data_IF_125844942260
#
_entry.id   IF_125844942260
#
_cell.length_a   1.000
_cell.length_b   1.000
_cell.length_c   1.000
_cell.angle_alpha   90.00
_cell.angle_beta   90.00
_cell.angle_gamma   90.00
#
_symmetry.space_group_name_H-M   'P 1'
#
loop_
_entity.id
_entity.type
_entity.pdbx_description
1 polymer ?
#
# COMPACT_ATOMS: atom_id res chain seq x y z
N UNK A 1 -3.26 -30.39 -24.68
CA UNK A 1 -3.00 -29.82 -26.45
C UNK A 1 -3.73 -28.32 -26.94
N UNK A 2 -3.67 -27.55 -27.05
CA UNK A 2 -4.13 -26.24 -27.23
C UNK A 2 -4.56 -25.98 -28.24
N UNK A 3 -4.35 -27.07 -29.67
CA UNK A 3 -4.56 -27.23 -30.99
C UNK A 3 -6.09 -28.01 -30.68
N UNK A 4 -5.75 -29.42 -29.98
CA UNK A 4 -6.75 -30.42 -29.98
C UNK A 4 -8.31 -29.94 -29.31
N UNK A 5 -7.68 -29.41 -27.71
CA UNK A 5 -8.71 -29.00 -26.97
C UNK A 5 -9.09 -27.67 -26.73
N UNK A 6 -8.25 -26.87 -27.66
CA UNK A 6 -8.55 -25.22 -27.85
C UNK A 6 -10.50 -24.76 -28.06
N UNK A 7 -10.82 -23.68 -27.34
CA UNK A 7 -12.01 -23.77 -27.12
C UNK A 7 -13.26 -24.56 -26.73
N UNK A 8 -12.99 -25.90 -26.36
CA UNK A 8 -13.28 -27.20 -25.41
C UNK A 8 -13.52 -27.12 -24.53
N UNK A 9 -11.90 -27.24 -24.26
CA UNK A 9 -11.42 -27.84 -22.81
C UNK A 9 -11.48 -26.42 -21.73
N UNK A 10 -12.22 -25.95 -20.23
CA UNK A 10 -11.29 -24.97 -19.33
C UNK A 10 -9.53 -24.92 -19.28
N UNK A 11 -9.59 -23.37 -19.49
CA UNK A 11 -8.44 -22.50 -19.44
C UNK A 11 -8.28 -22.04 -18.28
N UNK A 12 -7.23 -22.59 -16.82
CA UNK A 12 -7.10 -22.00 -15.73
C UNK A 12 -6.66 -20.45 -16.20
N UNK A 13 -5.79 -20.39 -16.87
CA UNK A 13 -5.08 -19.22 -16.96
C UNK A 13 -5.42 -18.16 -17.80
N UNK A 14 -7.14 -18.56 -18.49
CA UNK A 14 -7.98 -17.60 -18.92
C UNK A 14 -8.61 -17.15 -17.68
N UNK A 15 -9.46 -18.13 -17.16
CA UNK A 15 -9.69 -17.54 -16.08
C UNK A 15 -9.48 -16.74 -14.54
N UNK A 16 -8.06 -17.22 -14.51
CA UNK A 16 -7.06 -16.12 -13.91
C UNK A 16 -7.07 -14.95 -14.49
N UNK A 17 -6.53 -14.54 -15.51
CA UNK A 17 -6.98 -13.60 -16.17
C UNK A 17 -7.96 -12.67 -15.89
N UNK A 18 -8.85 -13.03 -16.38
CA UNK A 18 -10.34 -12.98 -16.04
C UNK A 18 -10.51 -12.42 -14.75
N UNK A 19 -10.68 -12.98 -13.86
CA UNK A 19 -10.64 -12.58 -12.41
C UNK A 19 -9.89 -11.75 -12.04
N UNK A 20 -8.21 -11.08 -11.99
CA UNK A 20 -7.70 -10.52 -11.66
C UNK A 20 -7.44 -9.43 -12.52
N UNK A 21 -8.14 -9.10 -13.99
CA UNK A 21 -8.65 -7.76 -14.68
C UNK A 21 -9.99 -7.19 -14.35
N UNK A 22 -10.34 -8.45 -13.62
CA UNK A 22 -12.00 -7.67 -12.82
C UNK A 22 -12.02 -7.55 -11.35
N UNK A 23 -10.29 -7.32 -10.61
CA UNK A 23 -10.08 -7.15 -9.17
C UNK A 23 -10.30 -5.62 -9.25
N UNK A 24 -9.27 -4.74 -10.18
CA UNK A 24 -9.29 -3.32 -10.41
C UNK A 24 -10.09 -2.80 -11.82
N UNK A 25 -10.59 -1.74 -11.62
CA UNK A 25 -11.06 -0.95 -12.77
C UNK A 25 -9.37 -0.57 -13.66
N UNK A 26 -9.82 0.12 -14.81
CA UNK A 26 -8.89 1.03 -15.50
C UNK A 26 -8.70 2.46 -15.12
N UNK A 27 -9.75 2.57 -14.63
CA UNK A 27 -9.41 3.99 -13.97
C UNK A 27 -8.65 3.67 -12.11
N UNK A 28 -8.49 2.34 -11.83
CA UNK A 28 -7.68 2.39 -10.87
C UNK A 28 -9.24 2.25 -9.59
N UNK A 29 -9.85 1.73 -9.52
CA UNK A 29 -10.46 1.83 -8.78
C UNK A 29 -10.75 0.00 -8.65
N UNK A 30 -10.85 -1.05 -7.29
CA UNK A 30 -10.99 -1.37 -6.82
C UNK A 30 -12.70 -2.19 -6.84
N UNK A 31 -12.86 -2.78 -7.98
CA UNK A 31 -13.98 -3.54 -8.23
C UNK A 31 -14.89 -4.76 -7.17
N UNK A 32 -13.97 -4.92 -6.15
CA UNK A 32 -14.85 -6.02 -5.12
C UNK A 32 -16.21 -5.25 -4.58
N UNK A 33 -16.92 -5.69 -3.93
CA UNK A 33 -17.91 -5.45 -3.31
C UNK A 33 -17.68 -5.33 -2.22
N UNK A 34 -18.59 -3.79 -1.45
CA UNK A 34 -17.95 -3.40 -0.15
C UNK A 34 -16.81 -2.90 -0.22
N UNK A 35 -15.38 -2.79 -0.76
CA UNK A 35 -14.22 -2.35 -0.58
C UNK A 35 -14.40 -1.15 -0.10
N UNK A 36 -14.91 -0.02 -0.56
CA UNK A 36 -14.91 1.30 0.41
C UNK A 36 -15.73 1.51 1.15
N UNK A 37 -16.65 0.66 1.86
CA UNK A 37 -17.78 0.81 2.52
C UNK A 37 -17.64 1.29 3.92
N UNK A 38 -16.14 1.02 4.21
CA UNK A 38 -15.90 1.31 5.85
C UNK A 38 -14.22 2.51 5.27
N UNK A 39 -14.45 2.86 4.53
CA UNK A 39 -13.26 3.83 4.16
C UNK A 39 -13.36 5.11 5.08
N UNK A 40 -12.60 5.61 5.62
CA UNK A 40 -12.46 6.90 6.67
C UNK A 40 -11.68 8.24 5.73
N UNK A 41 -12.58 8.50 5.00
CA UNK A 41 -12.35 10.15 4.31
C UNK A 41 -11.25 11.19 5.39
N UNK A 42 -9.80 11.35 4.71
CA UNK A 42 -9.23 12.73 5.37
C UNK A 42 -10.13 13.56 5.62
N UNK A 43 -10.18 14.34 6.67
CA UNK A 43 -10.31 15.93 7.21
C UNK A 43 -10.15 16.90 5.69
N UNK A 44 -10.87 18.01 5.65
CA UNK A 44 -10.32 19.01 4.79
C UNK A 44 -9.33 19.54 4.85
N UNK A 45 -8.83 19.94 6.05
CA UNK A 45 -7.29 19.96 6.00
C UNK A 45 -6.10 19.39 6.24
N UNK A 46 -6.57 18.36 6.39
CA UNK A 46 -5.54 17.34 5.43
C UNK A 46 -5.48 17.24 4.14
N UNK A 47 -6.80 17.04 3.85
CA UNK A 47 -6.67 17.89 1.76
C UNK A 47 -6.22 18.91 1.50
N UNK A 48 -6.23 20.28 2.52
CA UNK A 48 -5.74 21.36 1.85
C UNK A 48 -4.36 21.53 2.20
N UNK A 49 -3.42 20.85 2.88
CA UNK A 49 -2.37 20.15 2.66
C UNK A 49 -1.86 19.45 1.51
N UNK A 50 -2.46 17.72 1.59
CA UNK A 50 -1.66 17.61 0.24
C UNK A 50 -1.56 18.28 -1.03
N UNK A 51 -2.65 18.98 -0.97
CA UNK A 51 -2.77 19.59 -2.24
C UNK A 51 -1.62 20.70 -2.91
N UNK A 52 -0.71 21.12 -1.73
CA UNK A 52 -0.03 21.72 -1.50
C UNK A 52 1.11 21.42 -2.21
N UNK A 53 1.46 20.05 -1.42
CA UNK A 53 2.50 18.88 -1.80
C UNK A 53 2.09 18.22 -2.84
N UNK A 54 0.93 17.65 -3.87
CA UNK A 54 1.08 17.00 -4.75
C UNK A 54 1.20 16.97 -6.12
N UNK A 55 1.76 18.23 -6.43
CA UNK A 55 2.19 18.38 -7.80
C UNK A 55 3.69 17.71 -7.32
N UNK A 56 4.50 18.06 -6.54
CA UNK A 56 5.48 17.75 -6.15
C UNK A 56 6.00 16.37 -6.20
N UNK A 57 4.95 15.48 -5.61
CA UNK A 57 5.34 14.15 -4.69
C UNK A 57 5.10 13.61 -7.06
N UNK A 58 3.73 14.27 -7.15
CA UNK A 58 3.44 13.53 -8.73
C UNK A 58 4.79 13.41 -9.61
N UNK A 59 5.67 14.36 -9.64
CA UNK A 59 6.83 14.82 -10.04
C UNK A 59 8.00 13.80 -9.71
N UNK A 60 7.80 13.68 -8.58
CA UNK A 60 9.03 13.03 -8.05
C UNK A 60 9.06 11.23 -8.35
N UNK A 61 7.75 11.27 -7.73
CA UNK A 61 7.34 9.77 -8.15
C UNK A 61 7.42 9.26 -9.89
N UNK A 62 7.28 10.00 -10.72
CA UNK A 62 7.60 9.90 -12.13
C UNK A 62 8.92 9.82 -12.47
N UNK A 63 9.82 11.10 -11.96
CA UNK A 63 11.27 10.42 -11.97
C UNK A 63 11.83 9.72 -11.17
N UNK A 64 11.78 8.89 -10.22
CA UNK A 64 12.29 8.06 -8.96
C UNK A 64 11.48 6.24 -9.88
N UNK A 65 9.83 6.21 -10.19
CA UNK A 65 9.47 4.82 -10.83
C UNK A 65 9.99 4.84 -12.24
N UNK A 66 10.40 6.33 -13.13
CA UNK A 66 10.42 6.44 -14.46
C UNK A 66 9.18 6.21 -15.34
N UNK A 67 8.05 6.27 -15.03
CA UNK A 67 6.57 5.94 -15.33
C UNK A 67 6.36 6.81 -16.30
N UNK A 68 5.83 6.74 -17.22
CA UNK A 68 5.33 8.08 -17.86
C UNK A 68 4.46 9.12 -17.83
N UNK A 69 3.38 8.13 -17.01
CA UNK A 69 2.33 8.21 -16.23
C UNK A 69 2.08 7.88 -15.02
N UNK A 70 1.53 8.70 -13.65
CA UNK A 70 1.12 7.87 -12.49
C UNK A 70 -0.53 7.30 -12.64
N UNK A 71 -0.38 5.98 -12.55
CA UNK A 71 -2.12 5.39 -12.20
C UNK A 71 -2.45 5.08 -11.14
N UNK A 72 -3.80 5.33 -11.12
CA UNK A 72 -4.58 5.29 -9.94
C UNK A 72 -5.69 5.51 -9.96
N UNK A 73 -6.75 5.68 -8.65
CA UNK A 73 -8.26 6.17 -8.77
C UNK A 73 -8.22 7.46 -9.08
N UNK A 74 -9.06 7.60 -10.32
CA UNK A 74 -9.55 8.60 -10.69
C UNK A 74 -10.68 9.49 -9.43
N UNK A 75 -9.97 10.88 -9.93
CA UNK A 75 -10.79 12.02 -9.01
C UNK A 75 -9.98 11.83 -7.90
N UNK A 76 -8.89 11.63 -7.24
CA UNK A 76 -8.14 11.52 -6.09
C UNK A 76 -7.00 12.03 -6.13
N UNK A 77 -6.54 13.23 -5.66
CA UNK A 77 -4.67 13.24 -5.83
C UNK A 77 -3.69 11.84 -4.92
N UNK A 78 -2.62 11.89 -5.87
CA UNK A 78 -1.84 11.02 -6.10
C UNK A 78 -1.37 10.70 -4.55
N UNK A 79 -1.14 11.95 -3.67
CA UNK A 79 -1.24 11.85 -1.71
C UNK A 79 -2.55 10.99 -1.16
N UNK A 80 -3.38 11.32 -1.84
CA UNK A 80 -4.39 10.90 -1.09
C UNK A 80 -4.59 9.30 -1.24
N UNK A 81 -4.11 8.80 -2.51
CA UNK A 81 -3.97 7.42 -3.24
C UNK A 81 -2.94 6.63 -2.69
N UNK A 82 -2.11 7.46 -2.10
CA UNK A 82 -0.64 6.76 -1.35
C UNK A 82 -1.28 6.28 0.03
N UNK A 83 -2.18 7.34 0.70
CA UNK A 83 -2.29 7.21 2.31
C UNK A 83 -3.34 6.91 2.87
N UNK A 84 -4.25 7.03 1.83
CA UNK A 84 -5.95 7.14 2.42
C UNK A 84 -6.91 6.50 1.68
N UNK A 85 -6.63 5.86 0.25
CA UNK A 85 -7.33 5.23 -0.85
C UNK A 85 -7.07 3.79 -1.05
N UNK A 86 -7.61 3.05 -0.48
CA UNK A 86 -6.93 1.80 -0.43
C UNK A 86 -7.11 0.88 -1.82
N UNK A 87 -5.85 0.13 -2.08
CA UNK A 87 -6.01 -0.18 -3.21
C UNK A 87 -5.29 -1.72 -3.37
N UNK A 88 -5.36 -2.40 -4.56
CA UNK A 88 -5.37 -3.61 -5.00
C UNK A 88 -4.20 -3.27 -5.62
N UNK A 89 -3.20 -4.65 -5.76
CA UNK A 89 -2.21 -4.91 -6.93
C UNK A 89 -1.88 -6.24 -7.16
N UNK A 90 -1.57 -6.81 -8.29
CA UNK A 90 -0.83 -8.14 -8.57
C UNK A 90 0.06 -8.40 -8.70
N UNK A 91 0.92 -9.17 -7.73
CA UNK A 91 2.42 -9.08 -7.46
C UNK A 91 3.19 -10.10 -8.20
N UNK A 92 2.57 -10.91 -8.78
CA UNK A 92 2.66 -12.08 -9.39
C UNK A 92 1.29 -12.77 -9.80
N UNK A 93 1.82 -13.38 -11.64
CA UNK A 93 1.12 -14.44 -12.25
C UNK A 93 1.92 -15.87 -12.46
N UNK A 94 1.67 -16.77 -12.19
CA UNK A 94 2.36 -18.08 -13.18
C UNK A 94 1.32 -18.45 -13.75
N UNK A 95 1.26 -19.46 -14.71
CA UNK A 95 0.83 -20.44 -15.59
C UNK A 95 1.45 -20.81 -16.97
N UNK A 96 1.10 -21.74 -17.58
CA UNK A 96 1.26 -22.41 -18.47
C UNK A 96 3.01 -22.20 -18.97
N UNK A 97 3.46 -22.08 -20.06
CA UNK A 97 4.92 -22.56 -20.50
C UNK A 97 5.37 -20.46 -20.75
N UNK A 98 6.22 -20.79 -19.77
CA UNK A 98 7.13 -19.29 -19.32
C UNK A 98 7.96 -18.90 -20.04
N UNK A 99 8.78 -20.19 -20.82
CA UNK A 99 10.50 -20.06 -20.85
C UNK A 99 10.38 -19.44 -22.30
N UNK A 100 11.52 -19.12 -22.76
CA UNK A 100 11.73 -18.61 -24.48
C UNK A 100 11.33 -19.79 -25.22
N UNK A 101 10.65 -19.61 -26.66
CA UNK A 101 10.02 -20.15 -27.94
C UNK A 101 8.93 -20.21 -27.27
N UNK A 102 8.18 -21.75 -27.97
CA UNK A 102 6.63 -21.82 -28.29
C UNK A 102 6.31 -22.95 -27.79
N UNK A 103 4.80 -23.28 -27.10
CA UNK A 103 4.72 -24.16 -26.73
C UNK A 103 2.70 -24.11 -26.72
N UNK A 104 2.53 -25.31 -27.40
CA UNK A 104 0.54 -24.90 -27.93
C UNK A 104 0.20 -26.09 -27.27
N UNK A 105 -0.08 -25.51 -25.35
CA UNK A 105 -0.71 -26.35 -24.07
C UNK A 105 -1.45 -25.14 -23.80
N UNK A 106 -2.52 -26.26 -23.02
CA UNK A 106 -3.60 -25.42 -22.16
C UNK A 106 -3.07 -25.92 -20.64
N UNK A 107 -2.75 -25.34 -19.61
CA UNK A 107 -2.59 -25.49 -18.42
C UNK A 107 -3.24 -26.18 -17.50
N UNK A 108 -2.86 -26.88 -16.71
CA UNK A 108 -3.50 -27.60 -15.80
C UNK A 108 -4.48 -27.16 -14.27
N UNK A 109 -2.71 -25.98 -13.94
CA UNK A 109 -3.39 -25.21 -12.58
C UNK A 109 -2.46 -23.65 -13.35
N UNK A 110 -3.00 -22.53 -12.49
CA UNK A 110 -2.77 -21.13 -12.97
C UNK A 110 -2.74 -20.65 -11.52
N UNK A 111 -1.89 -19.77 -11.15
CA UNK A 111 -1.85 -18.90 -10.19
C UNK A 111 -1.66 -17.70 -9.41
N UNK A 112 -1.88 -16.81 -8.81
CA UNK A 112 -1.87 -15.23 -8.87
C UNK A 112 -1.40 -14.69 -7.48
N UNK A 113 -0.59 -13.96 -7.27
CA UNK A 113 -0.60 -13.46 -5.56
C UNK A 113 -1.04 -11.97 -5.71
N UNK A 114 -1.78 -11.59 -5.05
CA UNK A 114 -2.54 -10.17 -4.93
C UNK A 114 -2.19 -9.99 -3.61
N UNK A 115 -1.96 -8.40 -3.31
CA UNK A 115 -2.49 -7.82 -2.47
C UNK A 115 -3.16 -6.46 -2.06
N UNK A 116 -3.51 -6.19 -0.94
CA UNK A 116 -4.53 -5.31 -0.73
C UNK A 116 -3.61 -4.30 0.21
N UNK A 117 -3.99 -3.17 -0.21
CA UNK A 117 -3.37 -2.06 1.33
C UNK A 117 -5.02 -1.69 1.74
N UNK A 118 -5.41 -1.96 3.13
CA UNK A 118 -6.67 -1.09 3.90
C UNK A 118 -5.97 -0.12 4.17
N UNK A 119 -7.10 1.05 4.44
CA UNK A 119 -7.05 2.09 5.07
C UNK A 119 -8.06 2.00 6.48
N UNK A 120 -7.71 3.36 7.11
CA UNK A 120 -8.50 3.07 8.94
C UNK A 120 -10.09 2.75 8.78
N UNK A 121 -10.52 2.09 9.31
CA UNK A 121 -11.65 1.61 9.56
C UNK A 121 -12.24 0.10 8.48
N UNK A 122 -11.11 -0.27 7.73
CA UNK A 122 -11.68 -1.55 6.91
C UNK A 122 -11.08 -2.66 7.82
N UNK A 123 -11.77 -3.49 8.13
CA UNK A 123 -11.56 -4.78 8.82
C UNK A 123 -11.08 -5.75 7.46
N UNK A 124 -10.11 -6.39 7.57
CA UNK A 124 -9.48 -7.77 6.64
C UNK A 124 -10.12 -8.80 6.94
N UNK A 125 -11.34 -8.69 7.78
CA UNK A 125 -11.76 -10.40 7.07
C UNK A 125 -13.12 -10.44 6.58
N UNK A 126 -13.47 -9.05 6.96
CA UNK A 126 -14.65 -8.40 5.77
C UNK A 126 -14.06 -8.50 4.04
N UNK A 127 -13.13 -7.83 4.18
CA UNK A 127 -12.79 -7.61 2.57
C UNK A 127 -12.33 -9.09 1.70
N UNK A 128 -11.83 -10.30 3.36
CA UNK A 128 -10.83 -11.46 2.69
C UNK A 128 -12.51 -11.64 1.90
N UNK A 129 -13.56 -11.63 3.05
CA UNK A 129 -14.81 -12.62 2.49
C UNK A 129 -15.45 -12.11 1.54
N UNK A 130 -15.30 -10.54 1.11
CA UNK A 130 -16.33 -10.01 -0.22
C UNK A 130 -14.83 -10.63 -1.55
N UNK A 131 -13.82 -10.48 -1.37
CA UNK A 131 -13.03 -11.06 -2.54
C UNK A 131 -12.96 -12.34 -2.64
N UNK A 132 -13.20 -13.62 -1.91
CA UNK A 132 -13.47 -15.03 -1.92
C UNK A 132 -15.24 -14.76 -2.30
N UNK A 133 -16.06 -14.17 -2.12
CA UNK A 133 -17.15 -13.97 -2.94
C UNK A 133 -17.34 -13.74 -4.00
N UNK A 134 -16.55 -12.51 -4.65
CA UNK A 134 -16.80 -11.89 -5.69
C UNK A 134 -15.62 -13.08 -6.58
N UNK A 135 -14.20 -13.67 -6.43
CA UNK A 135 -14.09 -14.53 -6.94
C UNK A 135 -14.86 -15.46 -7.35
N UNK A 136 -15.65 -16.15 -6.69
CA UNK A 136 -16.11 -17.24 -7.20
C UNK A 136 -17.57 -16.41 -8.11
N UNK A 137 -17.97 -15.52 -8.11
CA UNK A 137 -18.76 -14.95 -9.66
C UNK A 137 -18.34 -15.05 -10.34
N UNK A 138 -17.09 -14.57 -10.76
CA UNK A 138 -16.10 -14.53 -11.91
C UNK A 138 -15.21 -16.18 -12.03
N UNK A 139 -15.55 -16.92 -11.33
CA UNK A 139 -15.19 -18.07 -12.19
C UNK A 139 -15.80 -18.70 -13.13
N UNK A 140 -15.24 -19.65 -14.13
CA UNK A 140 -15.51 -19.80 -15.23
C UNK A 140 -15.74 -21.27 -14.97
N UNK A 141 -16.89 -22.28 -16.04
CA UNK A 141 -17.40 -23.55 -15.97
C UNK A 141 -16.27 -24.34 -16.24
N UNK A 142 -15.95 -25.30 -15.34
CA UNK A 142 -14.96 -26.45 -15.39
C UNK A 142 -13.38 -25.98 -14.72
N UNK A 143 -13.60 -24.90 -14.19
CA UNK A 143 -12.14 -24.02 -13.11
C UNK A 143 -12.90 -24.16 -12.20
N UNK A 144 -11.87 -24.97 -10.93
CA UNK A 144 -11.85 -24.63 -9.64
C UNK A 144 -11.05 -23.51 -8.84
N UNK A 145 -11.62 -22.47 -8.11
CA UNK A 145 -11.04 -21.38 -7.85
C UNK A 145 -10.87 -21.89 -6.25
N UNK A 146 -9.44 -21.46 -5.57
CA UNK A 146 -9.36 -21.30 -4.08
C UNK A 146 -8.82 -19.53 -3.64
N UNK A 147 -9.41 -18.85 -2.66
CA UNK A 147 -8.44 -17.82 -2.56
C UNK A 147 -7.42 -18.21 -1.21
N UNK A 148 -6.48 -18.07 -1.26
CA UNK A 148 -5.82 -18.74 -0.06
C UNK A 148 -5.02 -16.96 0.99
N UNK A 149 -5.44 -17.12 1.67
CA UNK A 149 -4.82 -16.26 2.92
C UNK A 149 -3.18 -16.13 3.30
N UNK A 150 -2.62 -15.39 2.98
CA UNK A 150 -0.95 -15.39 3.49
C UNK A 150 -0.38 -14.49 4.18
N UNK A 151 -1.29 -13.79 4.62
CA UNK A 151 -0.81 -12.35 5.85
C UNK A 151 -1.75 -10.86 5.64
N UNK A 152 -2.31 -10.70 6.87
CA UNK A 152 -3.06 -10.13 7.04
C UNK A 152 -2.12 -8.94 8.22
N UNK A 153 -2.35 -7.76 7.99
CA UNK A 153 -2.37 -6.39 9.03
C UNK A 153 -3.56 -5.44 8.91
N UNK A 154 -4.02 -5.27 10.17
CA UNK A 154 -5.27 -4.03 10.56
C UNK A 154 -4.18 -2.44 10.08
N UNK A 155 -5.14 -1.78 9.51
CA UNK A 155 -4.13 -0.30 9.55
C UNK A 155 -4.32 0.41 10.43
N UNK A 156 -2.47 1.22 11.03
CA UNK A 156 -2.51 1.69 12.03
C UNK A 156 -2.73 3.06 11.64
N UNK A 157 -3.26 4.25 13.15
CA UNK A 157 -3.29 5.66 13.08
C UNK A 157 -2.27 5.78 14.19
N UNK A 158 -1.33 6.85 13.63
CA UNK A 158 -0.77 7.72 14.72
C UNK A 158 -1.27 8.98 15.25
N UNK A 159 -1.14 9.20 16.90
CA UNK A 159 -1.77 10.39 17.44
C UNK A 159 -0.91 11.31 17.21
N UNK A 160 -1.20 12.13 15.72
CA UNK A 160 -1.07 12.77 14.97
C UNK A 160 -1.11 14.10 16.34
N UNK A 161 -2.49 14.58 16.79
CA UNK A 161 -2.83 15.72 18.01
C UNK A 161 -1.79 15.49 19.34
N UNK A 162 -1.19 14.28 19.30
CA UNK A 162 -0.73 14.29 20.64
C UNK A 162 0.63 15.66 20.96
N UNK A 163 1.03 15.62 22.51
CA UNK A 163 2.45 16.49 22.62
C UNK A 163 3.06 15.92 21.73
N UNK A 164 3.69 14.44 22.14
CA UNK A 164 4.78 13.91 21.44
C UNK A 164 4.47 14.29 20.05
N UNK A 165 3.58 14.36 19.65
CA UNK A 165 3.63 14.18 17.75
C UNK A 165 4.47 15.50 17.73
N UNK A 166 3.90 16.79 18.23
CA UNK A 166 4.11 18.27 17.56
C UNK A 166 5.56 18.13 18.46
N UNK A 167 6.10 17.93 19.49
CA UNK A 167 7.54 17.66 19.52
C UNK A 167 8.09 17.25 19.29
N UNK A 168 8.23 15.96 18.06
CA UNK A 168 8.68 15.19 17.04
C UNK A 168 9.11 16.20 15.58
N UNK A 169 7.82 16.54 15.42
CA UNK A 169 7.56 17.19 14.47
C UNK A 169 8.80 18.75 14.51
N UNK A 170 8.85 19.55 15.51
CA UNK A 170 9.68 20.31 15.87
C UNK A 170 10.79 19.97 15.92
N UNK A 171 11.45 19.02 16.22
CA UNK A 171 12.82 18.31 16.60
C UNK A 171 13.45 17.75 14.97
N UNK A 172 12.17 17.56 14.28
CA UNK A 172 12.59 17.10 12.98
C UNK A 172 12.68 19.00 11.97
N UNK A 173 12.13 19.50 12.21
CA UNK A 173 12.26 21.03 11.54
C UNK A 173 13.12 21.59 12.33
N UNK A 174 13.25 21.89 13.53
CA UNK A 174 14.71 22.28 13.75
C UNK A 174 16.46 21.68 13.12
N UNK A 175 16.12 20.16 13.28
CA UNK A 175 17.43 19.41 12.45
C UNK A 175 17.57 19.47 10.87
N UNK A 176 16.40 19.49 10.47
CA UNK A 176 16.40 19.56 8.88
C UNK A 176 16.18 20.89 8.38
N UNK A 177 15.82 21.85 8.75
CA UNK A 177 15.76 23.05 8.40
C UNK A 177 14.40 23.66 7.56
N UNK A 178 13.61 22.61 7.58
CA UNK A 178 12.30 22.75 6.74
C UNK A 178 11.43 22.39 7.16
N UNK A 179 9.98 22.54 7.60
CA UNK A 179 8.52 22.29 7.84
C UNK A 179 8.71 20.96 7.80
N UNK A 180 8.45 20.28 9.00
CA UNK A 180 7.96 18.67 9.07
C UNK A 180 6.08 18.74 8.90
N UNK A 181 6.28 17.90 7.65
CA UNK A 181 4.67 17.39 7.46
C UNK A 181 4.12 16.28 8.09
N UNK A 182 2.76 15.80 8.67
CA UNK A 182 2.18 14.94 8.80
C UNK A 182 2.06 14.04 7.38
N UNK A 183 1.91 12.94 7.06
CA UNK A 183 1.87 11.78 6.25
C UNK A 183 1.19 10.86 6.49
N UNK A 184 0.23 10.38 5.60
CA UNK A 184 -0.03 9.13 6.07
C UNK A 184 0.66 8.38 5.02
N UNK A 185 1.28 6.79 4.67
CA UNK A 185 2.25 6.38 4.41
C UNK A 185 1.58 5.34 4.20
N UNK A 186 1.71 4.13 2.62
CA UNK A 186 1.02 3.41 2.20
C UNK A 186 1.89 2.23 2.39
N UNK A 187 2.99 1.87 3.09
CA UNK A 187 3.87 0.74 3.49
C UNK A 187 2.65 0.05 5.25
N UNK A 188 3.58 -1.18 5.34
CA UNK A 188 3.00 -1.59 6.38
C UNK A 188 4.07 -2.21 7.76
N UNK A 189 3.74 -1.65 8.50
CA UNK A 189 4.79 -2.60 10.06
C UNK A 189 3.20 -3.07 11.01
N UNK A 190 3.45 -4.46 10.36
CA UNK A 190 2.76 -4.64 11.54
C UNK A 190 2.38 -4.76 13.23
N UNK A 191 3.87 -5.17 13.37
CA UNK A 191 3.92 -5.08 14.90
C UNK A 191 3.69 -3.16 15.42
N UNK A 192 3.32 -2.63 14.76
CA UNK A 192 2.83 -1.32 15.04
C UNK A 192 1.66 -1.14 15.84
N UNK A 193 0.27 -1.56 15.51
CA UNK A 193 -0.80 -2.27 15.92
C UNK A 193 -0.88 -2.71 16.92
N UNK A 194 0.04 -3.99 17.12
CA UNK A 194 0.35 -5.11 18.48
C UNK A 194 0.99 -4.21 19.50
N UNK A 195 1.90 -3.91 18.77
CA UNK A 195 2.22 -2.73 20.00
C UNK A 195 2.02 -1.58 20.68
N UNK A 196 0.94 -0.69 20.33
CA UNK A 196 -0.22 0.17 20.71
C UNK A 196 -1.26 -0.40 21.47
N UNK A 197 -1.93 -1.68 20.86
CA UNK A 197 -2.65 -2.56 21.22
C UNK A 197 -2.26 -2.95 22.52
N UNK A 198 -1.08 -3.53 22.91
CA UNK A 198 -0.06 -3.99 23.87
C UNK A 198 0.27 -3.19 25.31
N UNK A 199 0.64 -1.41 24.78
CA UNK A 199 1.30 -1.04 25.58
C UNK A 199 -0.30 0.17 26.01
N UNK A 200 -1.16 0.42 25.54
CA UNK A 200 -1.88 1.31 25.50
C UNK A 200 -1.74 2.68 25.61
N UNK A 201 -0.62 2.29 24.66
CA UNK A 201 -0.41 4.51 24.75
C UNK A 201 0.22 4.85 23.01
N UNK A 202 0.05 6.37 22.69
CA UNK A 202 -0.08 7.11 21.23
C UNK A 202 0.92 6.33 20.94
N UNK A 203 0.60 5.93 19.41
CA UNK A 203 1.29 5.51 18.73
C UNK A 203 2.02 6.49 17.59
N UNK A 204 3.60 6.80 17.75
CA UNK A 204 4.20 7.49 16.48
C UNK A 204 5.26 6.88 15.22
N UNK A 205 5.17 6.66 14.35
CA UNK A 205 5.92 6.03 13.44
C UNK A 205 6.52 7.63 12.93
N UNK A 206 7.72 7.53 12.79
CA UNK A 206 8.98 8.29 11.68
C UNK A 206 10.19 7.58 11.72
N UNK A 207 10.66 8.50 10.44
CA UNK A 207 12.04 7.69 9.90
C UNK A 207 12.75 8.85 9.34
N UNK A 208 13.74 8.19 8.98
CA UNK A 208 14.78 9.36 8.75
C UNK A 208 15.26 8.60 7.02
N UNK A 209 14.64 8.03 6.51
CA UNK A 209 15.26 7.28 4.80
C UNK A 209 14.54 8.61 4.22
N UNK A 210 15.03 8.68 3.23
CA UNK A 210 15.37 9.96 2.09
C UNK A 210 14.22 8.89 1.28
N UNK A 211 13.42 10.16 -0.01
CA UNK A 211 12.12 9.01 -0.89
C UNK A 211 12.78 8.57 -1.95
N UNK A 212 13.62 8.38 -2.38
CA UNK A 212 14.71 7.81 -3.29
C UNK A 212 15.92 6.25 -2.46
N UNK A 213 15.96 5.92 -1.42
CA UNK A 213 16.34 5.14 -0.84
C UNK A 213 15.68 3.44 -0.96
N UNK A 214 15.17 3.31 -2.38
CA UNK A 214 15.11 2.14 -2.58
C UNK A 214 15.11 1.02 -2.13
N UNK A 215 13.58 1.00 -1.12
CA UNK A 215 13.73 -0.04 -0.23
C UNK A 215 12.75 -1.58 -0.57
N UNK A 216 13.31 -2.00 -0.33
CA UNK A 216 13.59 -3.50 -1.12
C UNK A 216 13.59 -3.55 -2.54
N UNK A 217 14.44 -2.69 -3.47
CA UNK A 217 14.94 -2.74 -4.73
C UNK A 217 16.11 -3.00 -4.90
N UNK A 218 16.57 -2.81 -5.75
CA UNK A 218 18.20 -2.98 -5.85
C UNK A 218 19.02 -1.67 -5.42
N UNK A 219 19.89 -1.65 -5.34
CA UNK A 219 20.81 -0.33 -4.93
C UNK A 219 19.92 0.28 -3.31
N UNK A 220 19.26 -0.27 -2.31
CA UNK A 220 19.15 0.59 -1.32
C UNK A 220 20.01 0.89 -0.68
N UNK A 221 19.99 2.21 -0.23
CA UNK A 221 20.39 3.18 0.37
C UNK A 221 20.27 4.23 1.59
N UNK A 222 21.41 4.66 1.69
CA UNK A 222 21.00 5.79 3.38
C UNK A 222 21.84 6.80 3.24
N UNK A 223 21.50 8.00 2.52
CA UNK A 223 22.23 9.54 2.76
C UNK A 223 23.17 9.40 4.24
N UNK A 224 24.44 9.28 4.30
CA UNK A 224 25.06 9.67 5.50
C UNK A 224 24.79 10.99 6.61
N UNK A 225 24.23 11.77 5.54
CA UNK A 225 23.61 13.32 5.95
C UNK A 225 22.69 13.01 6.61
N UNK A 226 21.54 12.21 5.61
CA UNK A 226 20.34 11.59 6.39
C UNK A 226 20.12 11.11 7.69
N UNK A 227 21.33 9.99 8.01
CA UNK A 227 21.78 9.10 8.87
C UNK A 227 22.07 10.44 10.06
N UNK A 228 22.95 11.39 10.34
CA UNK A 228 23.61 12.28 11.16
C UNK A 228 22.27 13.08 11.81
N UNK A 229 21.63 13.85 10.50
CA UNK A 229 20.39 14.63 10.68
C UNK A 229 19.42 13.94 11.58
N UNK A 230 18.80 12.67 11.12
CA UNK A 230 18.06 11.76 11.91
C UNK A 230 18.41 11.14 13.50
N UNK A 231 19.92 11.12 13.66
CA UNK A 231 20.38 11.26 15.15
C UNK A 231 20.23 12.26 15.80
N UNK A 232 20.16 13.31 15.16
CA UNK A 232 20.03 14.89 15.58
C UNK A 232 18.36 14.99 16.21
N UNK A 233 17.81 14.67 15.03
CA UNK A 233 16.30 14.71 15.03
C UNK A 233 15.61 13.96 16.12
N UNK A 234 16.53 12.82 16.52
CA UNK A 234 16.29 11.96 17.76
C UNK A 234 16.46 12.29 19.25
N UNK A 235 18.04 13.16 19.49
CA UNK A 235 17.95 13.74 19.97
C UNK A 235 16.98 14.85 20.43
N UNK A 236 17.04 15.79 19.68
CA UNK A 236 16.18 16.85 20.16
C UNK A 236 15.22 16.11 20.51
N UNK A 237 14.34 15.32 20.00
CA UNK A 237 12.56 14.85 20.24
C UNK A 237 13.02 14.74 22.06
N UNK A 238 14.06 13.35 22.23
CA UNK A 238 14.06 12.99 23.89
C UNK A 238 14.32 13.97 24.39
N UNK A 239 15.13 14.90 24.47
CA UNK A 239 15.29 16.43 25.20
C UNK A 239 14.37 17.10 25.70
N UNK A 240 13.19 17.46 24.37
CA UNK A 240 12.39 18.21 24.29
C UNK A 240 10.88 17.39 24.88
N UNK A 241 11.10 15.89 24.51
CA UNK A 241 9.88 14.97 25.38
C UNK A 241 10.03 14.87 26.70
N UNK A 242 11.32 15.00 27.64
CA UNK A 242 11.40 14.84 28.75
C UNK A 242 11.03 16.14 29.63
N UNK A 243 11.75 17.23 28.63
CA UNK A 243 11.20 19.00 29.48
C UNK A 243 9.78 19.30 29.29
N UNK A 244 8.54 18.46 28.68
CA UNK A 244 7.30 18.62 28.55
C UNK A 244 6.53 17.96 29.64
N UNK A 245 7.27 17.29 30.58
CA UNK A 245 6.42 16.55 31.83
C UNK A 245 5.24 16.00 31.77
N UNK A 246 4.88 15.53 30.65
CA UNK A 246 4.03 14.59 29.82
C UNK A 246 4.39 13.45 29.84
N UNK A 247 4.22 12.62 31.60
CA UNK A 247 4.60 11.48 31.77
C UNK A 247 2.71 11.18 31.70
#
# INVERSE_FOLDING_TARGET
HSGSFGGNAPNPINTLGRIIGALKGADGHVTIPGFYDDVKFPTDAELAEWRKDDATFQEEALRLTGARALEGESGFLALERKGSRPTLDANGMLGGFVEKGEKTVIPATAFAKVSMRLVPDQDWEKILKSLEGYVQTLTTPGVEVRVDKLGAAPPVLSAADHAAARALQTAFEEAFGKKTVLMREGGSIPVAVDFQEAVGAPLMISGIGQADAAVHSPNEHLLISQYHTGIEALIRFMCRFAESGTA
#
